data_IF_517759889328
#
_entry.id   IF_517759889328
#
_cell.length_a   1.000
_cell.length_b   1.000
_cell.length_c   1.000
_cell.angle_alpha   90.00
_cell.angle_beta   90.00
_cell.angle_gamma   90.00
#
_symmetry.space_group_name_H-M   'P 1'
#
loop_
_entity.id
_entity.type
_entity.pdbx_description
1 polymer ?
#
# COMPACT_ATOMS: atom_id res chain seq x y z
N UNK A 1 -69.31 22.50 -8.50
CA UNK A 1 -67.37 22.94 -8.05
C UNK A 1 -66.88 23.10 -9.06
N UNK A 2 -66.26 24.02 -9.54
CA UNK A 2 -65.62 24.09 -10.72
C UNK A 2 -64.29 23.48 -10.91
N UNK A 3 -63.89 23.44 -12.16
CA UNK A 3 -62.75 22.42 -12.84
C UNK A 3 -61.60 22.58 -12.24
N UNK A 4 -61.63 24.15 -11.93
CA UNK A 4 -59.91 24.51 -11.85
C UNK A 4 -59.12 24.12 -10.63
N UNK A 5 -59.36 23.36 -9.65
CA UNK A 5 -58.66 22.69 -8.88
C UNK A 5 -58.43 21.49 -8.88
N UNK A 6 -58.10 20.97 -9.97
CA UNK A 6 -57.50 19.40 -10.50
C UNK A 6 -56.46 20.33 -11.45
N UNK A 7 -56.03 21.34 -12.07
CA UNK A 7 -54.58 21.75 -12.75
C UNK A 7 -53.86 22.17 -12.03
N UNK A 8 -53.76 22.10 -10.50
CA UNK A 8 -53.07 23.07 -9.28
C UNK A 8 -52.46 21.84 -8.74
N UNK A 9 -52.57 20.58 -9.00
CA UNK A 9 -51.45 19.57 -8.29
C UNK A 9 -50.56 18.90 -9.87
N UNK A 10 -50.92 19.19 -10.64
CA UNK A 10 -49.37 18.78 -11.74
C UNK A 10 -48.28 19.61 -11.81
N UNK A 11 -48.81 21.04 -11.42
CA UNK A 11 -47.56 22.62 -12.12
C UNK A 11 -46.17 21.99 -11.10
N UNK A 12 -46.40 21.60 -9.53
CA UNK A 12 -45.40 21.37 -8.98
C UNK A 12 -44.31 20.24 -9.61
N UNK A 13 -45.27 19.10 -9.61
CA UNK A 13 -44.24 18.14 -10.02
C UNK A 13 -42.98 18.26 -11.45
N UNK A 14 -43.80 19.03 -12.35
CA UNK A 14 -42.88 19.62 -13.34
C UNK A 14 -41.60 20.20 -13.10
N UNK A 15 -41.95 21.50 -12.05
CA UNK A 15 -40.88 21.85 -11.77
C UNK A 15 -39.65 21.18 -11.25
N UNK A 16 -39.59 20.12 -10.86
CA UNK A 16 -39.03 19.23 -9.94
C UNK A 16 -37.97 18.35 -10.86
N UNK A 17 -38.82 17.95 -11.69
CA UNK A 17 -38.19 16.99 -12.99
C UNK A 17 -37.14 18.00 -14.49
N UNK A 18 -37.58 19.27 -14.41
CA UNK A 18 -36.56 20.26 -15.26
C UNK A 18 -35.19 20.50 -15.00
N UNK A 19 -35.55 20.91 -13.79
CA UNK A 19 -34.11 21.18 -12.83
C UNK A 19 -33.17 19.90 -12.26
N UNK A 20 -33.91 18.84 -12.47
CA UNK A 20 -32.57 17.57 -12.44
C UNK A 20 -32.07 17.21 -14.05
N UNK A 21 -33.07 17.45 -14.80
CA UNK A 21 -32.50 17.46 -16.20
C UNK A 21 -31.19 18.11 -16.93
N UNK A 22 -31.35 19.61 -16.28
CA UNK A 22 -30.19 20.07 -16.54
C UNK A 22 -28.45 19.82 -15.87
N UNK A 23 -28.88 19.19 -14.82
CA UNK A 23 -27.94 19.02 -13.63
C UNK A 23 -27.65 17.24 -14.32
N UNK A 24 -27.39 16.96 -15.50
CA UNK A 24 -26.83 16.24 -16.41
C UNK A 24 -25.60 16.35 -17.43
N UNK A 25 -25.42 17.67 -17.28
CA UNK A 25 -24.38 18.05 -18.42
C UNK A 25 -23.68 19.00 -17.85
N UNK A 26 -22.81 19.17 -16.66
CA UNK A 26 -22.18 20.33 -16.32
C UNK A 26 -21.12 19.58 -15.20
N UNK A 27 -20.92 18.15 -15.10
CA UNK A 27 -19.99 17.63 -14.04
C UNK A 27 -18.91 16.72 -15.14
N UNK A 28 -19.45 16.64 -16.54
CA UNK A 28 -18.11 16.12 -17.73
C UNK A 28 -17.16 17.07 -17.96
N UNK A 29 -16.76 18.23 -17.21
CA UNK A 29 -15.75 19.03 -17.60
C UNK A 29 -14.97 19.04 -16.12
N UNK A 30 -14.91 17.84 -15.81
CA UNK A 30 -13.20 17.82 -15.08
C UNK A 30 -12.30 16.80 -15.50
N UNK A 31 -12.28 16.73 -16.76
CA UNK A 31 -11.80 15.65 -17.30
C UNK A 31 -10.38 16.79 -18.68
N UNK A 32 -9.82 17.81 -17.45
CA UNK A 32 -9.06 18.49 -18.01
C UNK A 32 -7.79 18.92 -16.89
N UNK A 33 -7.01 17.81 -16.21
CA UNK A 33 -5.79 17.94 -16.09
C UNK A 33 -4.98 16.76 -15.80
N UNK A 34 -4.70 15.50 -16.53
CA UNK A 34 -3.84 14.82 -16.57
C UNK A 34 -3.75 14.22 -17.77
N UNK A 35 -3.60 14.53 -18.58
CA UNK A 35 -2.57 14.36 -19.77
C UNK A 35 -1.09 14.62 -19.39
N UNK A 36 -0.83 13.27 -18.60
CA UNK A 36 0.67 12.99 -18.18
C UNK A 36 0.45 11.94 -18.42
N UNK A 37 1.78 11.01 -19.18
CA UNK A 37 2.28 10.08 -19.28
C UNK A 37 1.83 9.03 -18.14
N UNK A 38 1.31 8.21 -18.34
CA UNK A 38 0.83 7.29 -17.10
C UNK A 38 1.58 6.15 -17.28
N UNK A 39 1.92 5.54 -16.16
CA UNK A 39 3.59 4.79 -15.96
C UNK A 39 2.55 3.57 -15.02
N UNK A 40 2.37 2.57 -15.28
CA UNK A 40 2.06 1.43 -15.31
C UNK A 40 3.31 0.33 -14.74
N UNK A 41 3.35 0.29 -13.24
CA UNK A 41 4.18 -0.41 -12.60
C UNK A 41 3.47 -2.16 -12.99
N UNK A 42 4.55 -2.87 -12.98
CA UNK A 42 4.49 -4.86 -13.32
C UNK A 42 3.83 -4.74 -11.31
N UNK A 43 2.98 -5.96 -11.43
CA UNK A 43 2.39 -6.26 -10.28
C UNK A 43 4.25 -6.77 -8.81
N UNK A 44 4.73 -7.31 -9.76
CA UNK A 44 6.27 -7.85 -9.28
C UNK A 44 6.97 -6.50 -9.13
N UNK A 45 7.24 -5.64 -9.84
CA UNK A 45 8.18 -4.19 -9.24
C UNK A 45 7.49 -3.62 -7.96
N UNK A 46 5.72 -3.83 -8.08
CA UNK A 46 5.33 -2.96 -6.69
C UNK A 46 5.80 -3.77 -5.65
N UNK A 47 5.51 -5.26 -5.79
CA UNK A 47 6.20 -6.26 -4.62
C UNK A 47 7.45 -6.24 -4.22
N UNK A 48 8.25 -6.23 -5.36
CA UNK A 48 9.53 -5.97 -4.85
C UNK A 48 9.94 -4.71 -4.15
N UNK A 49 9.25 -3.58 -4.46
CA UNK A 49 9.39 -2.47 -3.81
C UNK A 49 8.58 -2.32 -2.16
N UNK A 50 7.59 -2.68 -2.10
CA UNK A 50 7.27 -2.62 -1.27
C UNK A 50 7.75 -3.80 0.10
N UNK A 51 8.74 -4.98 -0.70
CA UNK A 51 9.57 -5.66 0.12
C UNK A 51 10.97 -4.76 0.60
N UNK A 52 11.61 -4.55 -0.32
CA UNK A 52 12.26 -3.30 -0.17
C UNK A 52 12.23 -2.25 0.93
N UNK A 53 11.17 -1.39 0.93
CA UNK A 53 10.12 -0.54 1.85
C UNK A 53 10.12 -1.70 3.05
N UNK A 54 9.86 -2.75 3.45
CA UNK A 54 9.57 -3.15 4.80
C UNK A 54 11.04 -3.62 4.84
N UNK A 55 11.92 -3.79 4.58
CA UNK A 55 13.43 -4.51 4.87
C UNK A 55 13.97 -3.01 5.53
N UNK A 56 13.67 -1.95 4.66
CA UNK A 56 14.18 -0.68 5.36
C UNK A 56 13.83 -0.10 6.43
N UNK A 57 12.27 -0.61 7.11
CA UNK A 57 11.62 -0.12 7.75
C UNK A 57 11.92 -0.99 8.94
N UNK A 58 12.84 -2.43 8.75
CA UNK A 58 12.94 -3.72 9.82
C UNK A 58 14.09 -2.94 10.68
N UNK A 59 14.17 -2.57 11.87
CA UNK A 59 14.99 -2.55 12.95
C UNK A 59 16.51 -3.06 12.44
N UNK A 60 17.35 -2.48 12.75
CA UNK A 60 19.30 -2.56 12.49
C UNK A 60 19.53 -3.91 13.23
N UNK A 61 18.71 -4.09 14.63
CA UNK A 61 19.10 -4.71 15.72
C UNK A 61 17.73 -5.33 16.07
N UNK A 62 17.98 -6.77 16.10
CA UNK A 62 16.95 -7.73 16.64
C UNK A 62 17.22 -7.83 17.51
N UNK A 63 16.36 -7.36 18.67
CA UNK A 63 16.56 -7.33 19.99
C UNK A 63 15.80 -8.24 20.65
N UNK A 64 15.19 -9.11 19.99
CA UNK A 64 14.87 -10.45 20.20
C UNK A 64 15.65 -11.38 20.73
N UNK A 65 16.44 -11.93 19.14
CA UNK A 65 17.15 -12.78 19.07
C UNK A 65 18.73 -12.41 19.55
N UNK A 66 18.58 -11.18 19.84
CA UNK A 66 20.05 -11.03 21.14
C UNK A 66 19.80 -11.09 22.65
N UNK A 67 18.77 -11.32 22.63
CA UNK A 67 17.93 -11.82 24.50
C UNK A 67 18.25 -12.73 24.46
N UNK A 68 17.16 -14.03 23.10
CA UNK A 68 17.67 -15.06 23.25
C UNK A 68 18.75 -16.31 23.37
N UNK A 69 20.28 -15.54 22.10
CA UNK A 69 21.23 -16.02 22.15
C UNK A 69 21.88 -15.46 23.72
N UNK A 70 21.79 -14.75 24.73
CA UNK A 70 22.47 -14.27 25.62
C UNK A 70 21.94 -14.97 26.56
N UNK A 71 20.45 -15.69 27.02
CA UNK A 71 20.02 -16.75 27.77
C UNK A 71 20.64 -18.16 27.44
N UNK A 72 21.01 -18.39 25.78
CA UNK A 72 21.81 -19.81 25.40
C UNK A 72 23.47 -19.60 26.19
N UNK A 73 23.50 -18.50 25.66
CA UNK A 73 24.88 -18.83 26.42
C UNK A 73 25.19 -18.81 27.71
N UNK A 74 24.87 -17.86 28.14
CA UNK A 74 24.34 -17.86 29.86
C UNK A 74 23.95 -19.22 30.55
N UNK A 75 23.30 -20.13 29.92
CA UNK A 75 22.71 -21.47 30.38
C UNK A 75 23.50 -22.44 30.06
N UNK A 76 24.71 -22.14 29.00
CA UNK A 76 25.74 -23.09 28.59
C UNK A 76 25.39 -23.84 27.49
N UNK A 77 23.80 -23.56 26.98
CA UNK A 77 23.45 -24.04 25.59
C UNK A 77 23.84 -23.54 24.20
N UNK A 78 24.84 -22.63 24.44
CA UNK A 78 25.46 -22.18 23.14
C UNK A 78 26.70 -22.59 22.73
N UNK A 79 26.59 -23.88 21.67
CA UNK A 79 27.80 -24.60 21.38
C UNK A 79 27.91 -24.46 19.82
N UNK A 80 28.97 -23.55 19.83
CA UNK A 80 29.90 -23.42 18.39
C UNK A 80 30.89 -24.67 18.08
N UNK A 81 30.85 -25.21 17.14
CA UNK A 81 31.95 -25.87 16.69
C UNK A 81 33.46 -25.18 15.68
N UNK A 82 34.43 -25.99 16.13
CA UNK A 82 35.38 -25.17 15.35
C UNK A 82 35.69 -24.96 13.70
N UNK A 83 34.81 -25.88 13.24
CA UNK A 83 34.16 -26.07 12.25
C UNK A 83 33.57 -25.12 11.68
N UNK A 84 32.30 -24.76 11.85
CA UNK A 84 31.56 -23.78 12.04
C UNK A 84 32.43 -22.04 12.13
N UNK A 85 33.24 -21.85 12.83
CA UNK A 85 33.65 -20.93 13.12
C UNK A 85 34.78 -21.03 11.62
N UNK A 86 35.49 -21.75 11.70
CA UNK A 86 36.58 -21.84 9.98
C UNK A 86 35.73 -21.50 8.54
N UNK A 87 34.20 -22.14 8.31
CA UNK A 87 33.41 -22.05 7.57
C UNK A 87 33.13 -20.56 7.62
N UNK A 88 32.86 -20.32 8.50
CA UNK A 88 32.53 -18.36 8.78
C UNK A 88 33.78 -17.73 8.19
N UNK A 89 34.79 -18.06 8.57
CA UNK A 89 35.76 -17.24 8.33
C UNK A 89 35.73 -16.88 6.78
N UNK A 90 36.28 -18.54 6.26
CA UNK A 90 36.14 -18.55 4.30
C UNK A 90 35.27 -17.75 4.16
N UNK A 91 33.93 -18.09 4.28
CA UNK A 91 33.04 -17.42 3.70
C UNK A 91 33.02 -15.77 3.79
N UNK A 92 33.32 -15.58 4.75
CA UNK A 92 33.21 -14.04 4.76
C UNK A 92 34.32 -13.63 3.91
N UNK A 93 35.79 -14.32 3.82
CA UNK A 93 37.33 -13.96 2.52
C UNK A 93 36.53 -14.06 1.38
N UNK A 94 35.52 -15.20 1.09
CA UNK A 94 35.66 -14.76 -0.07
C UNK A 94 33.90 -13.85 -0.73
N UNK A 95 33.17 -13.32 0.28
CA UNK A 95 32.03 -12.33 0.27
C UNK A 95 32.55 -10.84 -0.04
N UNK A 96 33.92 -10.57 0.39
CA UNK A 96 34.61 -9.71 0.56
C UNK A 96 35.49 -10.11 -0.80
N UNK A 97 35.65 -10.45 -1.53
CA UNK A 97 36.66 -10.71 -2.48
C UNK A 97 35.70 -10.15 -4.10
N UNK A 98 34.64 -10.52 -4.04
CA UNK A 98 33.22 -10.39 -5.24
C UNK A 98 32.23 -9.39 -4.89
#
# INVERSE_FOLDING_TARGET
MRIDDKLNLNLNKLKETEDRKKADKSDSSKESAKSGDSVSLSSSATDVSNVKDAIKSSPDIRVELVSELKVKIENGQYNVSGREVAEKIVQTAIDDLF
#
